data_IF_985507301588
#
_entry.id   IF_985507301588
#
_cell.length_a   1.000
_cell.length_b   1.000
_cell.length_c   1.000
_cell.angle_alpha   90.00
_cell.angle_beta   90.00
_cell.angle_gamma   90.00
#
_symmetry.space_group_name_H-M   'P 1'
#
loop_
_entity.id
_entity.type
_entity.pdbx_description
1 polymer ?
#
# COMPACT_ATOMS: atom_id res chain seq x y z
N UNK A 1 -7.41 12.90 1.54
CA UNK A 1 -7.92 12.13 0.37
C UNK A 1 -9.62 12.79 0.20
N UNK A 2 -9.54 12.81 -1.13
CA UNK A 2 -11.14 13.07 -1.76
C UNK A 2 -12.10 12.37 -1.39
N UNK A 3 -13.58 12.67 -1.30
CA UNK A 3 -14.57 11.23 -0.90
C UNK A 3 -14.90 10.83 -1.69
N UNK A 4 -15.03 10.66 -3.33
CA UNK A 4 -14.70 10.01 -4.09
C UNK A 4 -13.77 8.94 -3.75
N UNK A 5 -12.36 9.54 -3.89
CA UNK A 5 -11.43 8.20 -3.77
C UNK A 5 -11.45 7.24 -2.43
N UNK A 6 -11.90 8.28 -1.27
CA UNK A 6 -12.41 7.21 0.11
C UNK A 6 -13.37 5.94 -0.40
N UNK A 7 -14.27 6.55 -0.92
CA UNK A 7 -15.49 5.37 -1.08
C UNK A 7 -15.33 4.86 -2.49
N UNK A 8 -14.37 4.32 -2.95
CA UNK A 8 -13.40 3.22 -4.41
C UNK A 8 -13.03 2.06 -3.33
N UNK A 9 -12.29 1.03 -3.94
CA UNK A 9 -12.17 0.19 -3.35
C UNK A 9 -10.94 -0.07 -4.40
N UNK A 10 -10.32 -0.97 -4.28
CA UNK A 10 -9.03 -1.83 -4.84
C UNK A 10 -9.37 -3.24 -4.55
N UNK A 11 -9.84 -4.19 -5.50
CA UNK A 11 -10.42 -5.42 -5.74
C UNK A 11 -10.61 -6.09 -6.52
N UNK A 12 -10.82 -7.75 -6.66
CA UNK A 12 -10.88 -8.00 -8.15
C UNK A 12 -12.42 -7.82 -8.71
N UNK A 13 -13.15 -7.50 -7.71
CA UNK A 13 -14.70 -7.27 -8.56
C UNK A 13 -14.08 -5.78 -9.32
N UNK A 14 -13.44 -5.17 -8.97
CA UNK A 14 -13.37 -3.39 -9.40
C UNK A 14 -12.29 -3.96 -10.83
N UNK A 15 -11.79 -5.11 -10.49
CA UNK A 15 -10.90 -5.41 -11.77
C UNK A 15 -11.82 -6.11 -13.20
N UNK A 16 -12.74 -7.29 -12.95
CA UNK A 16 -13.68 -7.41 -13.17
C UNK A 16 -14.49 -6.82 -14.23
N UNK A 17 -15.17 -5.77 -13.46
CA UNK A 17 -16.20 -4.60 -13.73
C UNK A 17 -15.34 -3.43 -14.61
N UNK A 18 -14.05 -3.97 -14.76
CA UNK A 18 -13.07 -2.96 -15.79
C UNK A 18 -12.84 -3.38 -16.83
N UNK A 19 -12.44 -4.79 -16.46
CA UNK A 19 -12.56 -5.84 -18.00
C UNK A 19 -14.33 -6.07 -18.35
N UNK A 20 -15.03 -5.96 -18.28
CA UNK A 20 -16.63 -6.08 -18.45
C UNK A 20 -16.94 -4.83 -19.38
N UNK A 21 -15.87 -3.55 -18.82
CA UNK A 21 -16.56 -2.08 -19.52
C UNK A 21 -15.35 -1.52 -20.72
N UNK A 22 -14.03 -2.47 -20.76
CA UNK A 22 -13.14 -2.63 -21.55
C UNK A 22 -11.82 -1.58 -21.02
N UNK A 23 -12.76 -1.14 -19.62
CA UNK A 23 -11.30 0.01 -19.05
C UNK A 23 -10.58 -0.61 -18.12
N UNK A 24 -9.73 -1.50 -18.73
CA UNK A 24 -8.39 -2.30 -18.03
C UNK A 24 -7.71 -1.43 -18.02
N UNK A 25 -7.28 -0.24 -18.40
CA UNK A 25 -6.04 0.63 -18.49
C UNK A 25 -6.31 1.03 -17.22
N UNK A 26 -7.22 1.22 -16.48
CA UNK A 26 -7.44 2.02 -15.06
C UNK A 26 -7.40 1.38 -13.87
N UNK A 27 -7.01 0.06 -14.36
CA UNK A 27 -6.83 -0.97 -12.64
C UNK A 27 -5.26 -0.64 -12.15
N UNK A 28 -5.49 -0.20 -10.81
CA UNK A 28 -4.62 -0.62 -10.11
C UNK A 28 -2.88 -1.27 -10.35
N UNK A 29 -3.22 -2.49 -10.53
CA UNK A 29 -2.41 -3.54 -10.91
C UNK A 29 -1.46 -2.89 -11.94
N UNK A 30 0.16 -3.59 -11.63
CA UNK A 30 1.12 -3.14 -12.18
C UNK A 30 0.79 -3.90 -13.76
N UNK A 31 0.89 -3.31 -14.99
CA UNK A 31 0.83 -3.50 -16.07
C UNK A 31 2.19 -4.02 -16.54
N UNK A 32 1.92 -5.18 -17.49
CA UNK A 32 3.62 -5.50 -18.29
C UNK A 32 3.57 -4.79 -19.68
N UNK A 33 4.70 -4.20 -19.97
CA UNK A 33 4.52 -3.17 -21.49
C UNK A 33 3.91 -4.75 -22.70
N UNK A 34 3.31 -3.68 -23.29
CA UNK A 34 2.61 -4.28 -24.24
C UNK A 34 0.91 -4.98 -24.40
N UNK A 35 0.78 -5.63 -22.93
CA UNK A 35 -0.62 -5.94 -22.44
C UNK A 35 -2.22 -4.60 -23.36
N UNK A 36 -2.87 -5.90 -23.85
CA UNK A 36 -3.88 -5.01 -24.65
C UNK A 36 -4.93 -5.58 -24.24
N UNK A 37 -6.23 -5.31 -24.39
CA UNK A 37 -7.40 -5.91 -24.19
C UNK A 37 -7.57 -7.74 -24.34
N UNK A 38 -7.51 -7.99 -25.64
CA UNK A 38 -7.59 -9.36 -26.04
C UNK A 38 -6.47 -9.95 -25.19
N UNK A 39 -5.39 -9.86 -24.58
CA UNK A 39 -4.47 -10.36 -23.44
C UNK A 39 -4.99 -10.07 -22.88
N UNK A 40 -5.49 -9.70 -21.87
CA UNK A 40 -6.44 -9.91 -21.14
C UNK A 40 -7.33 -10.92 -21.19
N UNK A 41 -8.26 -10.54 -22.03
CA UNK A 41 -9.63 -11.67 -22.14
C UNK A 41 -8.94 -12.99 -21.98
N UNK A 42 -7.88 -13.09 -23.26
CA UNK A 42 -7.14 -14.40 -23.27
C UNK A 42 -6.82 -14.72 -21.86
N UNK A 43 -6.56 -13.97 -21.01
CA UNK A 43 -6.32 -14.53 -19.45
C UNK A 43 -7.28 -15.07 -18.85
N UNK A 44 -8.40 -14.38 -18.44
CA UNK A 44 -8.92 -14.67 -18.19
C UNK A 44 -10.16 -15.71 -18.55
N UNK A 45 -10.20 -15.71 -19.92
CA UNK A 45 -10.83 -17.34 -20.60
C UNK A 45 -9.59 -18.37 -20.37
N UNK A 46 -8.51 -18.00 -19.75
CA UNK A 46 -7.80 -19.30 -19.58
C UNK A 46 -7.77 -20.02 -18.20
N UNK A 47 -7.96 -19.37 -17.34
CA UNK A 47 -8.76 -19.76 -16.04
C UNK A 47 -9.66 -20.87 -15.56
N UNK A 48 -8.65 -21.90 -15.18
CA UNK A 48 -9.94 -23.33 -15.35
C UNK A 48 -11.23 -23.08 -14.93
N UNK A 49 -11.30 -21.90 -13.29
CA UNK A 49 -12.89 -21.96 -13.27
C UNK A 49 -14.22 -21.26 -14.49
N UNK A 50 -13.35 -20.34 -15.30
CA UNK A 50 -13.73 -19.29 -16.28
C UNK A 50 -14.12 -20.82 -17.31
N UNK A 51 -13.42 -21.67 -17.93
CA UNK A 51 -13.47 -22.95 -18.62
C UNK A 51 -14.40 -23.83 -18.07
N UNK A 52 -14.41 -24.36 -16.99
CA UNK A 52 -15.76 -25.13 -16.62
C UNK A 52 -16.86 -24.27 -16.28
N UNK A 53 -16.82 -23.09 -16.35
CA UNK A 53 -18.27 -22.29 -16.62
C UNK A 53 -18.56 -22.35 -18.53
N UNK A 54 -18.07 -23.12 -19.03
CA UNK A 54 -18.40 -22.69 -20.46
C UNK A 54 -17.71 -21.66 -21.12
N UNK A 55 -17.33 -20.64 -20.26
CA UNK A 55 -17.18 -19.81 -21.30
C UNK A 55 -15.57 -19.65 -22.36
N UNK A 56 -16.11 -19.08 -23.58
CA UNK A 56 -15.22 -19.39 -24.43
C UNK A 56 -14.66 -18.16 -25.32
N UNK A 57 -15.68 -16.63 -25.27
CA UNK A 57 -15.61 -15.62 -25.67
C UNK A 57 -15.81 -14.50 -24.49
N UNK A 58 -15.50 -13.30 -25.23
CA UNK A 58 -15.40 -12.07 -24.39
C UNK A 58 -17.26 -11.61 -24.41
N UNK A 59 -18.12 -12.31 -24.93
CA UNK A 59 -19.71 -12.00 -24.73
C UNK A 59 -20.06 -12.56 -23.20
N UNK A 60 -19.56 -13.83 -23.32
CA UNK A 60 -19.69 -15.07 -22.58
C UNK A 60 -19.16 -14.91 -21.09
N UNK A 61 -17.82 -14.22 -21.09
CA UNK A 61 -17.21 -13.95 -19.86
C UNK A 61 -17.88 -12.64 -19.91
N UNK A 62 -18.53 -11.46 -20.12
CA UNK A 62 -18.98 -10.45 -19.68
C UNK A 62 -20.43 -10.90 -19.05
N UNK A 63 -21.62 -11.66 -19.91
CA UNK A 63 -22.32 -12.63 -18.79
C UNK A 63 -22.05 -13.25 -17.79
N UNK A 64 -20.64 -14.22 -17.55
CA UNK A 64 -20.22 -14.44 -16.89
C UNK A 64 -19.99 -13.80 -15.70
N UNK A 65 -19.49 -12.31 -16.01
CA UNK A 65 -19.12 -11.45 -14.98
C UNK A 65 -20.34 -10.94 -13.97
N UNK A 66 -21.14 -10.58 -14.67
CA UNK A 66 -22.62 -9.94 -14.48
C UNK A 66 -22.77 -10.65 -13.37
N UNK A 67 -23.17 -12.22 -14.06
CA UNK A 67 -23.50 -13.09 -12.97
C UNK A 67 -22.57 -13.66 -11.04
N UNK A 68 -21.74 -13.71 -11.51
CA UNK A 68 -20.39 -13.87 -10.59
C UNK A 68 -20.19 -12.94 -9.68
N UNK A 69 -20.35 -11.95 -10.49
CA UNK A 69 -19.72 -10.82 -9.35
C UNK A 69 -20.84 -9.11 -9.38
N UNK A 70 -21.92 -9.54 -9.30
CA UNK A 70 -22.93 -8.61 -9.19
C UNK A 70 -22.87 -7.23 -8.35
N UNK A 71 -22.44 -6.44 -8.81
CA UNK A 71 -21.92 -5.12 -8.11
C UNK A 71 -20.43 -4.65 -8.83
N UNK A 72 -19.85 -5.38 -9.54
CA UNK A 72 -18.31 -5.41 -10.25
C UNK A 72 -18.74 -3.79 -10.81
N UNK A 73 -19.74 -3.37 -11.95
CA UNK A 73 -20.00 -2.74 -13.27
C UNK A 73 -19.62 -1.39 -12.33
N UNK A 74 -20.88 -1.38 -11.40
CA UNK A 74 -20.69 0.38 -10.79
C UNK A 74 -19.60 0.49 -9.54
N UNK A 75 -19.18 -0.61 -9.33
CA UNK A 75 -17.34 -0.34 -8.87
C UNK A 75 -16.53 0.24 -9.63
N UNK A 76 -16.05 -0.29 -10.79
CA UNK A 76 -16.13 0.04 -11.93
C UNK A 76 -15.73 1.60 -12.42
N UNK A 77 -17.49 1.79 -12.32
CA UNK A 77 -17.74 2.86 -12.91
C UNK A 77 -17.00 4.43 -11.84
N UNK A 78 -17.30 3.56 -10.43
CA UNK A 78 -16.79 4.94 -9.61
C UNK A 78 -15.04 5.13 -9.50
N UNK A 79 -14.84 3.81 -9.99
CA UNK A 79 -12.90 3.73 -10.42
C UNK A 79 -12.70 4.38 -11.68
N UNK A 80 -13.28 4.59 -12.34
CA UNK A 80 -12.70 5.08 -13.69
C UNK A 80 -13.42 6.43 -13.53
N UNK A 81 -14.63 7.40 -12.86
CA UNK A 81 -14.51 8.58 -12.66
C UNK A 81 -13.86 8.79 -11.75
N UNK A 82 -12.95 8.30 -10.55
CA UNK A 82 -12.11 8.66 -9.57
C UNK A 82 -10.43 8.90 -10.86
N UNK A 83 -10.61 8.23 -11.55
CA UNK A 83 -8.76 8.44 -12.06
C UNK A 83 -9.16 9.15 -12.72
N UNK A 84 -10.54 9.91 -13.75
CA UNK A 84 -10.85 10.65 -14.48
C UNK A 84 -10.47 12.11 -13.37
N UNK A 85 -10.70 11.99 -12.55
CA UNK A 85 -10.98 13.09 -11.68
C UNK A 85 -9.80 13.64 -10.83
N UNK A 86 -9.34 12.52 -10.06
CA UNK A 86 -8.21 12.45 -9.47
C UNK A 86 -6.71 11.75 -9.94
N UNK A 87 -7.02 11.15 -10.90
CA UNK A 87 -5.84 10.43 -11.21
C UNK A 87 -5.15 9.36 -10.49
N UNK A 88 -6.31 8.70 -9.46
CA UNK A 88 -6.59 7.47 -8.94
C UNK A 88 -7.22 6.59 -9.15
N UNK A 89 -7.04 5.71 -9.23
CA UNK A 89 -8.45 4.60 -9.33
C UNK A 89 -9.51 4.28 -8.33
N UNK A 90 -8.27 4.13 -7.39
CA UNK A 90 -8.31 3.45 -5.50
C UNK A 90 -7.98 4.20 -5.02
N UNK A 91 -8.73 4.53 -3.29
CA UNK A 91 -7.73 4.65 -2.01
C UNK A 91 -6.38 4.10 -1.90
N UNK A 92 -6.40 2.93 -2.57
CA UNK A 92 -5.22 2.60 -2.59
C UNK A 92 -3.85 3.13 -3.15
N UNK A 93 -4.26 3.28 -4.71
CA UNK A 93 -3.45 4.14 -5.73
C UNK A 93 -3.08 5.34 -5.28
N UNK A 94 -3.78 6.19 -4.25
CA UNK A 94 -3.69 7.43 -3.86
C UNK A 94 -3.34 7.53 -2.40
N UNK A 95 -3.47 6.26 -1.39
CA UNK A 95 -2.73 6.35 -0.97
C UNK A 95 -0.92 5.63 -0.70
N UNK A 96 -0.93 5.26 -1.96
CA UNK A 96 0.84 4.78 -1.94
C UNK A 96 1.41 6.11 -2.14
N UNK A 97 0.93 6.73 -3.29
CA UNK A 97 1.38 8.38 -3.82
C UNK A 97 1.12 9.13 -3.11
N UNK A 98 0.51 9.34 -2.35
CA UNK A 98 0.45 10.51 -1.24
C UNK A 98 1.14 9.95 0.27
N UNK A 99 1.38 9.28 0.55
CA UNK A 99 1.20 8.74 2.07
C UNK A 99 2.74 7.65 1.73
N UNK A 100 3.02 6.95 0.73
CA UNK A 100 4.11 6.46 0.93
C UNK A 100 3.61 4.78 1.41
N UNK A 101 2.31 4.23 2.24
CA UNK A 101 1.89 3.49 2.82
C UNK A 101 0.25 3.17 2.25
N UNK A 102 0.11 1.75 2.65
CA UNK A 102 -1.22 1.36 1.89
C UNK A 102 -2.15 2.04 2.87
N UNK A 103 -2.45 2.24 4.34
CA UNK A 103 -3.27 3.04 4.94
C UNK A 103 -2.09 3.96 6.20
N UNK A 104 -3.65 3.97 6.76
CA UNK A 104 -2.83 5.26 7.97
C UNK A 104 -2.43 4.45 9.05
N UNK A 105 -1.33 5.26 9.55
CA UNK A 105 -0.45 4.54 10.70
C UNK A 105 -1.59 3.86 11.95
N UNK A 106 -0.87 3.43 12.81
CA UNK A 106 -1.88 2.47 13.85
C UNK A 106 -0.96 2.17 15.05
N UNK A 107 -1.35 1.53 15.85
CA UNK A 107 -0.73 1.27 17.23
C UNK A 107 0.34 2.46 17.96
N UNK A 108 -0.23 3.46 17.91
CA UNK A 108 0.56 4.79 18.33
C UNK A 108 0.57 4.60 19.70
N UNK A 109 2.12 4.77 20.38
CA UNK A 109 2.46 5.12 21.89
C UNK A 109 3.44 5.94 22.13
N UNK A 110 2.90 6.48 23.04
CA UNK A 110 3.94 7.68 23.94
C UNK A 110 5.02 6.84 24.57
N UNK A 111 6.33 7.62 24.40
CA UNK A 111 7.17 6.65 24.71
C UNK A 111 7.94 8.02 26.01
N UNK A 112 8.22 8.83 25.34
CA UNK A 112 8.63 9.81 26.39
C UNK A 112 8.02 11.40 26.06
N UNK A 113 8.23 12.40 26.98
CA UNK A 113 7.15 13.88 27.03
C UNK A 113 8.25 14.70 27.80
N UNK A 114 9.08 15.23 27.48
CA UNK A 114 9.89 16.14 28.08
C UNK A 114 9.81 17.73 27.61
N UNK A 115 9.72 18.82 28.59
CA UNK A 115 9.98 20.00 27.99
C UNK A 115 10.70 20.31 26.57
N UNK A 116 11.75 19.73 26.48
CA UNK A 116 12.56 19.67 25.08
C UNK A 116 12.08 18.78 24.00
N UNK A 117 11.75 17.46 24.13
CA UNK A 117 12.55 16.16 23.67
C UNK A 117 10.40 15.57 23.88
N UNK A 118 10.00 14.80 22.72
CA UNK A 118 9.03 14.01 22.30
C UNK A 118 9.50 12.98 21.80
N UNK A 119 9.14 11.85 22.64
CA UNK A 119 9.52 10.15 21.55
C UNK A 119 8.29 9.67 21.60
N UNK A 120 7.80 8.85 20.63
CA UNK A 120 6.52 7.94 20.20
C UNK A 120 6.87 7.33 19.28
N UNK A 121 6.34 6.31 19.21
CA UNK A 121 6.13 5.14 18.19
C UNK A 121 4.55 5.01 17.63
N UNK A 122 4.43 4.29 15.97
CA UNK A 122 3.30 3.98 15.69
C UNK A 122 3.97 3.14 14.44
N UNK A 123 2.98 2.39 13.92
CA UNK A 123 3.09 1.37 12.71
C UNK A 123 2.73 1.89 11.78
N UNK A 124 3.11 1.23 10.45
CA UNK A 124 2.81 1.36 8.88
C UNK A 124 2.33 0.21 8.45
N UNK A 125 1.94 0.38 7.12
CA UNK A 125 1.97 -1.04 6.45
C UNK A 125 3.18 -0.95 5.56
N UNK A 126 3.94 -1.96 5.66
CA UNK A 126 5.53 -2.76 5.03
C UNK A 126 5.92 -1.38 4.16
N UNK A 127 6.01 -0.13 4.82
CA UNK A 127 7.07 0.82 4.42
C UNK A 127 6.75 2.40 5.28
N UNK A 128 8.31 2.46 4.90
CA UNK A 128 7.72 4.19 5.72
C UNK A 128 7.23 5.30 5.07
N UNK A 129 6.36 6.48 5.84
CA UNK A 129 5.22 7.03 5.29
C UNK A 129 6.07 8.55 4.86
N UNK A 130 7.26 8.17 3.75
CA UNK A 130 8.39 8.86 3.32
C UNK A 130 7.66 10.07 2.96
N UNK A 131 6.60 10.42 2.20
CA UNK A 131 6.45 11.59 1.52
C UNK A 131 5.20 12.72 2.78
N UNK A 132 4.93 11.77 3.83
CA UNK A 132 5.12 12.54 4.95
C UNK A 132 6.05 13.48 5.91
N UNK A 133 6.93 12.36 5.95
CA UNK A 133 8.42 12.99 6.51
C UNK A 133 8.87 14.16 5.66
N UNK A 134 8.59 14.04 4.28
CA UNK A 134 9.22 15.05 3.51
C UNK A 134 8.19 16.38 3.29
N UNK A 135 6.60 16.04 3.79
CA UNK A 135 5.72 17.60 3.91
C UNK A 135 6.26 17.62 5.54
N UNK A 136 6.34 17.01 6.53
CA UNK A 136 6.78 17.45 7.75
C UNK A 136 8.00 18.24 7.73
N UNK A 137 9.15 17.84 6.94
CA UNK A 137 10.52 18.73 6.55
C UNK A 137 9.90 20.79 6.08
N UNK A 138 9.02 20.26 5.32
CA UNK A 138 8.30 21.69 5.21
C UNK A 138 7.42 22.33 5.68
N UNK A 139 7.28 21.74 7.04
CA UNK A 139 6.14 22.52 7.81
C UNK A 139 6.82 24.00 8.77
N UNK A 140 6.94 25.11 8.71
CA UNK A 140 6.78 25.92 9.47
C UNK A 140 7.01 25.86 10.79
N UNK A 141 6.18 25.00 11.47
CA UNK A 141 5.83 24.33 13.31
C UNK A 141 7.57 23.50 12.81
N UNK A 142 7.97 22.92 12.44
CA UNK A 142 9.44 22.11 12.21
C UNK A 142 10.17 22.64 11.70
N UNK A 143 10.44 23.92 11.59
CA UNK A 143 11.87 24.99 11.49
C UNK A 143 13.00 24.90 12.26
N UNK A 144 12.16 24.30 13.58
CA UNK A 144 13.14 24.67 15.05
C UNK A 144 13.25 22.75 15.18
N UNK A 145 12.78 22.51 14.81
CA UNK A 145 12.84 20.72 15.07
C UNK A 145 14.38 20.14 14.34
N UNK A 146 14.66 19.27 15.03
CA UNK A 146 15.20 17.87 15.26
C UNK A 146 14.39 16.29 15.08
N UNK A 147 14.22 15.93 14.03
CA UNK A 147 13.51 14.68 14.31
C UNK A 147 13.98 13.62 13.65
N UNK A 148 14.63 12.51 14.76
CA UNK A 148 15.26 11.39 14.16
C UNK A 148 14.35 10.28 13.92
N UNK A 149 14.17 9.47 12.52
CA UNK A 149 13.41 8.47 12.30
C UNK A 149 13.61 7.14 12.86
N UNK A 150 13.52 6.27 13.10
CA UNK A 150 14.17 4.85 12.95
C UNK A 150 12.85 4.24 12.93
N UNK A 151 12.95 3.02 11.57
CA UNK A 151 11.75 1.88 11.54
C UNK A 151 12.61 0.52 11.46
N UNK A 152 11.59 -0.69 11.78
CA UNK A 152 12.15 -1.73 11.65
C UNK A 152 11.32 -2.85 11.45
N UNK A 153 11.47 -3.48 10.03
CA UNK A 153 10.40 -4.43 9.58
C UNK A 153 10.58 -5.68 10.43
N UNK A 154 9.40 -6.07 11.42
CA UNK A 154 9.32 -7.35 11.83
C UNK A 154 9.70 -8.87 11.40
N UNK A 155 9.44 -8.44 9.96
CA UNK A 155 10.36 -9.85 8.95
C UNK A 155 11.42 -9.72 8.66
N UNK A 156 12.40 -8.87 9.34
CA UNK A 156 13.76 -8.57 9.32
C UNK A 156 13.88 -8.06 6.97
N UNK A 157 12.90 -7.94 6.55
CA UNK A 157 12.98 -7.11 4.92
C UNK A 157 13.48 -6.23 4.67
N UNK A 158 13.22 -5.01 5.63
CA UNK A 158 14.01 -3.95 5.54
C UNK A 158 14.02 -3.14 7.15
N UNK A 159 15.17 -2.24 6.69
CA UNK A 159 15.20 -1.13 7.86
C UNK A 159 14.79 -0.09 7.47
N UNK A 160 14.63 1.51 8.14
CA UNK A 160 14.87 2.71 7.72
C UNK A 160 15.31 3.77 8.85
N UNK A 161 16.16 4.23 8.59
CA UNK A 161 16.75 5.71 9.07
C UNK A 161 16.28 7.02 8.50
N UNK A 162 15.77 7.43 9.27
CA UNK A 162 15.81 9.50 8.38
C UNK A 162 15.52 10.28 9.60
N UNK A 163 16.52 11.57 9.07
CA UNK A 163 16.39 12.84 9.72
C UNK A 163 15.62 14.06 9.41
N UNK A 164 15.07 14.86 10.54
CA UNK A 164 14.62 15.61 9.65
C UNK A 164 15.08 17.01 10.23
N UNK A 165 15.64 18.26 9.82
CA UNK A 165 16.33 19.18 10.83
C UNK A 165 16.87 20.40 9.27
N UNK A 166 16.46 21.66 9.81
CA UNK A 166 17.19 22.87 8.82
C UNK A 166 15.64 22.92 8.00
N UNK A 167 14.33 22.14 7.54
CA UNK A 167 13.55 22.00 6.78
C UNK A 167 14.18 20.99 5.42
N UNK A 168 14.94 20.25 5.83
CA UNK A 168 15.99 19.09 5.35
C UNK A 168 14.93 17.42 5.68
N UNK A 169 14.63 16.98 5.21
CA UNK A 169 14.33 15.40 5.15
C UNK A 169 15.37 14.40 4.19
N UNK A 170 16.42 13.88 5.23
CA UNK A 170 17.38 13.15 4.79
C UNK A 170 17.01 11.63 5.43
N UNK A 171 16.09 10.40 4.00
CA UNK A 171 16.01 9.09 4.88
C UNK A 171 16.52 8.02 3.84
N UNK A 172 17.24 6.86 4.17
CA UNK A 172 17.45 5.90 3.28
C UNK A 172 16.95 4.76 4.11
N UNK A 173 16.51 3.66 3.12
CA UNK A 173 16.72 1.98 3.63
C UNK A 173 18.36 1.70 3.88
N UNK A 174 18.25 1.07 5.11
CA UNK A 174 19.61 0.46 6.00
C UNK A 174 19.15 -0.87 5.78
N UNK A 175 20.50 -1.65 6.39
CA UNK A 175 20.59 -2.83 5.97
C UNK A 175 19.73 -3.53 7.92
N UNK A 176 18.64 -4.05 8.12
CA UNK A 176 18.15 -4.57 9.51
C UNK A 176 19.32 -5.42 9.83
N UNK A 177 19.80 -4.85 10.73
CA UNK A 177 20.95 -5.56 11.48
C UNK A 177 20.02 -5.88 13.34
N UNK A 178 20.80 -6.57 14.10
CA UNK A 178 20.69 -6.74 15.41
C UNK A 178 21.08 -5.79 16.02
N UNK A 179 21.73 -4.95 15.83
CA UNK A 179 22.41 -3.15 16.22
C UNK A 179 21.05 -2.12 16.28
N UNK A 180 20.66 -2.22 14.83
CA UNK A 180 19.80 -1.52 14.30
C UNK A 180 18.61 -1.71 14.96
N UNK A 181 18.19 -3.09 15.14
CA UNK A 181 16.79 -3.42 15.71
C UNK A 181 17.22 -2.89 17.48
N UNK A 182 17.78 -2.88 18.37
CA UNK A 182 18.17 -2.46 19.25
C UNK A 182 18.18 -1.01 19.33
N UNK A 183 18.67 -0.24 18.40
CA UNK A 183 18.29 1.34 18.46
C UNK A 183 16.69 1.25 18.60
N UNK A 184 15.81 1.04 17.14
CA UNK A 184 14.60 1.08 17.28
C UNK A 184 13.59 0.68 18.48
N UNK A 185 14.11 -0.24 18.92
CA UNK A 185 13.24 -1.14 19.64
C UNK A 185 14.21 -0.95 21.72
N UNK A 186 15.01 -0.53 21.68
CA UNK A 186 15.64 -0.13 22.81
C UNK A 186 15.79 -1.52 23.54
N UNK A 187 15.51 -2.58 22.98
CA UNK A 187 16.16 -4.05 24.03
C UNK A 187 16.81 -4.61 22.76
N UNK A 188 17.88 -5.68 22.94
CA UNK A 188 18.40 -6.99 22.13
C UNK A 188 17.66 -7.39 21.42
N UNK A 189 17.76 -7.89 20.16
CA UNK A 189 17.61 -8.82 19.58
C UNK A 189 17.06 -10.24 20.23
N UNK A 190 15.79 -10.69 20.10
CA UNK A 190 15.29 -12.10 20.49
C UNK A 190 16.59 -13.49 20.33
N UNK A 191 17.71 -13.95 20.23
CA UNK A 191 17.86 -14.90 20.02
C UNK A 191 17.14 -15.65 19.39
N UNK A 192 17.80 -16.47 18.02
CA UNK A 192 17.08 -17.25 16.93
C UNK A 192 16.52 -18.57 17.66
N UNK A 193 17.68 -18.58 19.02
CA UNK A 193 17.14 -19.80 19.23
C UNK A 193 16.36 -20.76 20.20
N UNK A 194 15.46 -20.01 20.23
CA UNK A 194 14.26 -20.46 20.99
C UNK A 194 13.24 -21.18 20.41
N UNK A 195 13.35 -20.87 19.07
CA UNK A 195 11.82 -21.77 18.39
C UNK A 195 11.77 -22.91 17.64
N UNK A 196 12.73 -23.24 17.95
CA UNK A 196 13.37 -24.55 17.22
C UNK A 196 12.78 -25.77 19.12
N UNK A 197 12.24 -25.61 19.29
CA UNK A 197 11.85 -26.42 20.49
C UNK A 197 10.06 -27.16 21.42
N UNK A 198 9.41 -27.00 20.32
CA UNK A 198 8.11 -27.53 20.58
C UNK A 198 7.80 -29.09 19.71
N UNK A 199 8.10 -29.93 20.12
CA UNK A 199 7.70 -31.28 19.29
C UNK A 199 7.28 -32.06 20.66
N UNK A 200 6.08 -32.35 21.23
CA UNK A 200 5.42 -33.09 21.29
C UNK A 200 4.32 -34.29 20.90
#
# INVERSE_FOLDING_TARGET
MPDLIRNTESSSEVQLGLLLLGRFDVADSLRMPGETLETEIARYLSFPHVKAAGVSDYAGLKAWIRETAPGCEEKAKTAIRAKEEFGHSSWYSWSIANWGTKWNAYSFRLIAEDDDQLDFSFDTAWSPPEPIFAALANRPECEGLTIDILSFDEGWLFAFGAVISDGTYLGETVEPTPEFYEQVYGVACPDEEEDEGGEA
#
